data_IF_469834308424
#
_entry.id   IF_469834308424
#
_cell.length_a   1.000
_cell.length_b   1.000
_cell.length_c   1.000
_cell.angle_alpha   90.00
_cell.angle_beta   90.00
_cell.angle_gamma   90.00
#
_symmetry.space_group_name_H-M   'P 1'
#
loop_
_entity.id
_entity.type
_entity.pdbx_description
1 polymer ?
#
# COMPACT_ATOMS: atom_id res chain seq x y z
N UNK A 1 10.96 -3.45 8.28
CA UNK A 1 10.57 -2.33 7.66
C UNK A 1 11.60 -2.11 6.31
N UNK A 2 10.96 -0.71 6.01
CA UNK A 2 12.34 0.10 4.94
C UNK A 2 12.51 -0.61 3.68
N UNK A 3 11.74 -1.54 3.15
CA UNK A 3 12.12 -2.29 1.48
C UNK A 3 11.30 -1.36 0.46
N UNK A 4 10.44 -0.57 1.02
CA UNK A 4 9.83 0.14 -0.81
C UNK A 4 8.48 -0.61 -0.69
N UNK A 5 7.95 -1.36 0.25
CA UNK A 5 6.43 -2.00 -0.12
C UNK A 5 5.18 -0.83 -0.83
N UNK A 6 5.58 0.00 0.39
CA UNK A 6 4.11 1.17 0.12
C UNK A 6 4.47 1.75 -1.54
N UNK A 7 5.80 2.20 -1.50
CA UNK A 7 6.69 2.81 -2.78
C UNK A 7 6.50 2.39 -3.86
N UNK A 8 6.41 0.80 -3.79
CA UNK A 8 5.85 0.03 -4.91
C UNK A 8 4.32 -0.38 -5.42
N UNK A 9 3.68 -0.49 -4.34
CA UNK A 9 2.21 -0.38 -4.18
C UNK A 9 2.14 1.12 -4.88
N UNK A 10 2.38 2.00 -4.65
CA UNK A 10 2.39 3.47 -5.29
C UNK A 10 2.74 3.66 -6.59
N UNK A 11 3.49 2.74 -7.10
CA UNK A 11 4.04 2.77 -8.33
C UNK A 11 3.10 1.81 -9.35
N UNK A 12 2.48 1.01 -9.02
CA UNK A 12 1.30 0.13 -9.32
C UNK A 12 0.26 0.89 -9.54
N UNK A 13 -0.43 1.36 -8.61
CA UNK A 13 -1.82 2.48 -8.41
C UNK A 13 -1.98 3.32 -9.34
N UNK A 14 -0.45 3.74 -9.33
CA UNK A 14 -0.39 4.94 -10.16
C UNK A 14 -0.26 4.87 -11.66
N UNK A 15 0.25 3.59 -12.29
CA UNK A 15 0.22 3.22 -13.65
C UNK A 15 -0.80 3.38 -14.30
N UNK A 16 -1.12 4.20 -15.70
CA UNK A 16 -1.86 4.37 -16.70
C UNK A 16 -3.00 2.78 -17.34
N UNK A 17 -2.06 1.95 -16.96
CA UNK A 17 -2.80 0.80 -17.46
C UNK A 17 -3.42 0.42 -16.26
N UNK A 18 -2.94 0.59 -15.26
CA UNK A 18 -3.95 0.08 -14.10
C UNK A 18 -5.16 1.26 -13.74
N UNK A 19 -4.96 2.63 -13.96
CA UNK A 19 -5.82 3.55 -13.81
C UNK A 19 -7.21 3.06 -14.88
N UNK A 20 -6.52 2.72 -15.86
CA UNK A 20 -7.67 2.13 -17.62
C UNK A 20 -8.88 1.15 -17.13
N UNK A 21 -7.66 0.05 -15.98
CA UNK A 21 -8.13 -0.96 -15.76
C UNK A 21 -9.38 -1.05 -14.74
N UNK A 22 -9.62 -0.04 -13.99
CA UNK A 22 -10.45 0.11 -12.86
C UNK A 22 -11.44 0.99 -12.80
N UNK A 23 -12.77 1.36 -12.55
CA UNK A 23 -13.87 1.66 -12.89
C UNK A 23 -13.77 3.04 -10.85
N UNK A 24 -13.20 2.35 -10.31
CA UNK A 24 -12.81 2.65 -8.34
C UNK A 24 -11.40 2.46 -8.38
N UNK A 25 -10.87 3.43 -7.61
CA UNK A 25 -9.49 3.03 -7.12
C UNK A 25 -9.01 3.97 -5.80
N UNK A 26 -8.92 2.81 -4.85
CA UNK A 26 -9.07 3.56 -3.37
C UNK A 26 -7.57 3.32 -2.31
N UNK A 27 -7.21 4.37 -2.03
CA UNK A 27 -6.09 3.97 -0.99
C UNK A 27 -6.33 4.36 0.71
N UNK A 28 -6.36 3.04 1.11
CA UNK A 28 -6.26 3.65 2.64
C UNK A 28 -5.18 3.00 3.28
N UNK A 29 -4.82 4.08 4.19
CA UNK A 29 -3.63 3.47 5.44
C UNK A 29 -4.56 3.15 6.70
N UNK A 30 -3.96 1.83 7.06
CA UNK A 30 -4.56 1.24 7.68
C UNK A 30 -4.28 1.38 9.22
N UNK A 31 -4.96 1.52 10.26
CA UNK A 31 -4.69 1.89 11.50
C UNK A 31 -4.18 1.04 12.46
N UNK A 32 -3.84 0.84 13.59
CA UNK A 32 -3.44 0.17 14.43
C UNK A 32 -3.81 0.17 15.73
N UNK A 33 -5.15 -0.08 16.20
CA UNK A 33 -5.67 -1.40 15.91
C UNK A 33 -6.63 -1.16 14.68
N UNK A 34 -6.55 -2.41 14.10
CA UNK A 34 -7.71 -2.49 13.37
C UNK A 34 -9.15 -2.53 13.63
N UNK A 35 -9.55 -1.22 12.79
CA UNK A 35 -11.08 -0.76 12.63
C UNK A 35 -11.96 -0.94 11.67
N UNK A 36 -12.02 -1.85 11.61
CA UNK A 36 -13.02 -1.96 10.09
C UNK A 36 -14.14 -0.98 10.27
N UNK A 37 -14.76 0.15 10.87
CA UNK A 37 -15.39 1.11 10.44
C UNK A 37 -14.65 2.34 10.19
N UNK A 38 -13.49 2.45 10.23
CA UNK A 38 -12.67 3.54 10.17
C UNK A 38 -12.35 3.16 8.64
N UNK A 39 -11.61 1.81 8.30
CA UNK A 39 -11.72 1.82 6.74
C UNK A 39 -13.20 1.65 6.08
N UNK A 40 -13.94 1.20 5.98
CA UNK A 40 -15.13 1.35 5.41
C UNK A 40 -15.41 2.79 5.20
N UNK A 41 -15.09 3.26 6.06
CA UNK A 41 -15.75 4.87 6.01
C UNK A 41 -14.32 5.61 4.98
N UNK A 42 -13.34 5.42 5.09
CA UNK A 42 -12.53 5.92 4.20
C UNK A 42 -12.53 5.46 2.79
N UNK A 43 -13.23 4.87 2.85
CA UNK A 43 -12.98 3.49 1.63
C UNK A 43 -14.30 4.77 0.64
N UNK A 44 -16.25 4.77 1.50
CA UNK A 44 -17.06 5.39 1.30
C UNK A 44 -16.62 6.78 1.26
N UNK A 45 -15.90 7.69 1.79
CA UNK A 45 -15.37 9.07 1.48
C UNK A 45 -14.64 9.46 0.36
N UNK A 46 -13.82 8.21 -0.13
CA UNK A 46 -12.76 8.41 -1.35
C UNK A 46 -13.71 8.29 -2.35
N UNK A 47 -14.70 7.74 -2.71
CA UNK A 47 -15.14 7.46 -3.81
C UNK A 47 -16.26 8.33 -4.18
N UNK A 48 -16.46 9.27 -3.07
CA UNK A 48 -17.27 10.78 -2.53
C UNK A 48 -18.78 10.67 -3.08
N UNK A 49 -19.52 9.23 -3.77
CA UNK A 49 -20.98 9.41 -3.75
C UNK A 49 -21.95 8.99 -2.90
N UNK A 50 -21.00 9.03 -1.65
CA UNK A 50 -22.20 8.77 -0.62
C UNK A 50 -21.34 9.62 0.71
N UNK A 51 -22.09 10.29 1.42
CA UNK A 51 -21.98 10.65 2.75
C UNK A 51 -22.16 9.90 4.05
N UNK A 52 -21.66 9.48 4.92
CA UNK A 52 -21.21 9.92 5.89
C UNK A 52 -21.18 10.46 7.29
N UNK A 53 -22.67 10.43 7.78
CA UNK A 53 -22.35 11.76 8.97
C UNK A 53 -21.15 11.15 9.89
N UNK A 54 -20.18 12.27 10.31
CA UNK A 54 -19.40 12.15 11.02
C UNK A 54 -19.84 11.41 12.46
N UNK A 55 -20.77 11.15 13.03
CA UNK A 55 -21.00 10.73 14.00
C UNK A 55 -22.37 9.39 14.36
N UNK A 56 -21.95 8.75 13.12
CA UNK A 56 -22.43 7.80 12.94
C UNK A 56 -21.75 6.11 13.24
N UNK A 57 -21.64 6.06 14.84
CA UNK A 57 -20.54 4.55 14.93
C UNK A 57 -21.89 3.45 14.64
N UNK A 58 -22.69 3.58 13.70
CA UNK A 58 -23.47 2.32 13.15
C UNK A 58 -22.56 1.46 12.09
N UNK A 59 -21.66 0.68 12.67
CA UNK A 59 -21.06 -0.30 12.04
C UNK A 59 -21.66 -0.82 10.31
N UNK A 60 -22.58 -1.40 10.79
CA UNK A 60 -23.99 -1.66 9.97
C UNK A 60 -23.74 -0.80 8.60
N UNK A 61 -24.63 0.81 9.33
CA UNK A 61 -24.48 1.27 8.30
C UNK A 61 -23.48 1.55 7.30
N UNK A 62 -22.15 1.93 8.32
CA UNK A 62 -21.09 2.59 7.28
C UNK A 62 -20.75 1.22 6.02
N UNK A 63 -21.01 0.03 6.46
CA UNK A 63 -21.02 -1.67 5.30
C UNK A 63 -21.88 -1.45 5.14
N UNK A 64 -23.11 -0.86 4.84
CA UNK A 64 -24.30 -0.82 3.67
C UNK A 64 -23.92 0.16 2.79
N UNK A 65 -23.13 1.31 3.14
CA UNK A 65 -22.78 2.32 2.57
C UNK A 65 -21.51 2.26 1.60
N UNK A 66 -20.54 1.34 1.95
CA UNK A 66 -19.36 0.74 1.20
C UNK A 66 -20.04 -0.50 0.51
N UNK A 67 -21.00 -1.30 1.04
CA UNK A 67 -21.78 -2.39 -0.06
C UNK A 67 -22.42 -1.38 -1.50
N UNK A 68 -22.90 -0.64 -0.92
CA UNK A 68 -23.67 0.31 -2.26
C UNK A 68 -22.52 0.96 -3.17
N UNK A 69 -21.60 1.78 -2.79
CA UNK A 69 -20.59 2.02 -3.65
C UNK A 69 -19.60 1.41 -4.44
N UNK A 70 -19.73 0.42 -4.15
CA UNK A 70 -18.69 -1.01 -4.81
C UNK A 70 -19.59 -2.17 -5.69
N UNK A 71 -21.41 -1.90 -5.27
CA UNK A 71 -22.26 -3.22 -5.68
C UNK A 71 -22.08 -2.95 -7.78
N UNK A 72 -21.26 -3.92 -8.20
CA UNK A 72 -21.16 -3.66 -10.07
C UNK A 72 -20.24 -3.05 -10.58
N UNK A 73 -19.69 -2.27 -9.82
CA UNK A 73 -18.42 -1.71 -10.07
C UNK A 73 -16.99 -2.62 -9.77
N UNK A 74 -16.12 -2.31 -10.81
CA UNK A 74 -14.41 -3.04 -10.86
C UNK A 74 -13.75 -2.12 -9.94
N UNK A 75 -13.61 -2.77 -9.49
CA UNK A 75 -12.42 -1.65 -8.09
C UNK A 75 -10.88 -2.25 -7.84
N UNK A 76 -10.08 -0.98 -7.75
CA UNK A 76 -9.02 -1.76 -6.82
C UNK A 76 -8.87 -0.81 -5.11
N UNK A 77 -8.53 -1.71 -4.35
CA UNK A 77 -8.73 -1.31 -3.06
C UNK A 77 -7.37 -1.98 -2.38
N UNK A 78 -6.34 -0.84 -2.13
CA UNK A 78 -5.25 -0.75 -1.35
C UNK A 78 -5.06 -0.70 0.09
N UNK A 79 -5.03 -1.82 1.00
CA UNK A 79 -4.85 -1.23 2.45
C UNK A 79 -3.22 -1.71 2.71
N UNK A 80 -2.60 -0.26 3.00
CA UNK A 80 -1.83 -0.15 3.50
C UNK A 80 -1.20 -0.06 4.88
N UNK A 81 0.31 -1.00 5.14
CA UNK A 81 0.62 -1.12 6.39
C UNK A 81 -0.27 -2.31 8.02
N UNK A 82 -1.02 -2.61 6.79
CA UNK A 82 -2.20 -3.92 7.57
C UNK A 82 -1.02 -4.79 8.84
N UNK A 83 -1.50 -4.43 10.09
CA UNK A 83 -0.82 -5.46 10.88
C UNK A 83 -1.85 -6.23 11.70
N UNK A 84 -3.14 -6.43 11.22
CA UNK A 84 -4.15 -7.27 12.05
C UNK A 84 -3.70 -8.58 11.65
N UNK A 85 -3.18 -10.06 12.21
CA UNK A 85 -3.39 -11.48 11.35
C UNK A 85 -4.84 -11.98 12.65
N UNK A 86 -5.96 -11.54 12.56
CA UNK A 86 -7.14 -12.43 13.04
C UNK A 86 -7.93 -11.84 11.67
N UNK A 87 -8.61 -12.99 11.91
CA UNK A 87 -9.21 -13.00 10.40
C UNK A 87 -11.03 -12.86 11.31
N UNK A 88 -11.11 -12.67 12.22
CA UNK A 88 -12.81 -12.37 12.97
C UNK A 88 -13.01 -10.63 12.13
N UNK A 89 -11.66 -10.05 12.55
CA UNK A 89 -11.42 -8.55 12.42
C UNK A 89 -11.70 -8.00 11.27
N UNK A 90 -11.26 -8.88 9.86
CA UNK A 90 -11.08 -9.01 8.61
C UNK A 90 -12.48 -9.36 7.72
N UNK A 91 -13.20 -10.29 8.39
CA UNK A 91 -14.15 -10.95 8.15
C UNK A 91 -15.40 -10.33 7.50
N UNK A 92 -15.71 -9.23 8.42
CA UNK A 92 -16.79 -8.32 8.06
C UNK A 92 -16.79 -7.27 6.65
N UNK A 93 -15.53 -6.86 6.31
CA UNK A 93 -14.88 -6.00 5.52
C UNK A 93 -14.70 -7.48 4.11
N UNK A 94 -14.30 -8.22 4.23
CA UNK A 94 -14.40 -8.93 3.17
C UNK A 94 -15.67 -9.35 2.32
N UNK A 95 -16.55 -9.84 3.35
CA UNK A 95 -17.94 -10.16 2.92
C UNK A 95 -18.46 -9.00 2.11
N UNK A 96 -18.56 -7.59 2.71
CA UNK A 96 -18.80 -6.76 1.71
C UNK A 96 -18.22 -6.46 1.04
N UNK A 97 -16.79 -6.71 0.42
CA UNK A 97 -15.81 -6.58 -0.75
C UNK A 97 -16.20 -7.72 -1.83
N UNK A 98 -17.08 -8.56 -1.37
CA UNK A 98 -17.18 -9.63 -2.84
C UNK A 98 -18.69 -9.14 -3.20
N UNK A 99 -19.14 -8.27 -3.23
CA UNK A 99 -20.30 -7.20 -3.74
C UNK A 99 -19.45 -6.79 -5.00
N UNK A 100 -18.11 -6.38 -5.13
CA UNK A 100 -17.75 -5.97 -6.45
C UNK A 100 -17.78 -6.65 -7.33
N UNK A 101 -17.66 -6.18 -8.79
CA UNK A 101 -17.20 -6.75 -9.89
C UNK A 101 -16.08 -8.01 -9.99
N UNK A 102 -16.71 -8.80 -11.03
CA UNK A 102 -15.24 -9.91 -11.12
C UNK A 102 -14.23 -8.99 -11.88
N UNK A 103 -13.25 -9.41 -11.12
CA UNK A 103 -11.75 -8.74 -11.75
C UNK A 103 -11.78 -7.28 -10.74
N UNK A 104 -12.16 -7.04 -10.06
CA UNK A 104 -11.40 -6.20 -8.47
C UNK A 104 -10.56 -6.71 -7.84
N UNK A 105 -9.75 -6.09 -7.72
CA UNK A 105 -8.40 -6.64 -6.97
C UNK A 105 -8.10 -5.73 -5.80
N UNK A 106 -7.53 -6.43 -4.28
CA UNK A 106 -7.52 -6.00 -3.09
C UNK A 106 -6.17 -6.24 -3.10
N UNK A 107 -5.06 -5.10 -3.05
CA UNK A 107 -3.44 -5.17 -2.78
C UNK A 107 -3.08 -4.87 -1.61
N UNK A 108 -2.73 -5.62 -0.51
CA UNK A 108 -2.43 -5.58 0.90
C UNK A 108 -0.23 -5.18 0.69
N UNK A 109 -0.20 -4.07 1.36
CA UNK A 109 0.84 -3.67 2.28
C UNK A 109 1.10 -4.81 3.36
N UNK A 110 2.28 -5.32 3.83
CA UNK A 110 2.00 -5.53 5.65
C UNK A 110 3.87 -6.10 6.04
N UNK A 111 3.83 -5.68 7.03
CA UNK A 111 4.64 -6.53 7.87
C UNK A 111 4.91 -7.97 8.29
N UNK A 112 4.09 -8.36 8.14
CA UNK A 112 3.14 -9.37 9.23
C UNK A 112 3.42 -10.49 8.00
N UNK A 113 3.77 -11.55 8.44
CA UNK A 113 4.03 -12.82 7.86
C UNK A 113 2.24 -13.59 7.84
N UNK A 114 2.21 -13.57 8.87
CA UNK A 114 0.36 -14.09 9.17
C UNK A 114 -0.55 -13.25 8.30
N UNK A 115 -0.40 -12.08 7.81
CA UNK A 115 -1.24 -10.92 7.21
C UNK A 115 -1.66 -12.00 6.08
N UNK A 116 -1.21 -12.57 4.80
CA UNK A 116 -1.54 -12.82 3.39
C UNK A 116 -2.17 -14.56 3.82
N UNK A 117 -1.46 -15.41 5.06
CA UNK A 117 -2.51 -16.38 5.09
C UNK A 117 -4.07 -16.11 6.33
N UNK A 118 -3.93 -14.91 7.11
CA UNK A 118 -5.23 -14.67 7.21
C UNK A 118 -6.80 -13.89 6.14
N UNK A 119 -5.93 -13.70 5.04
CA UNK A 119 -6.78 -12.84 4.05
C UNK A 119 -6.68 -13.97 2.94
N UNK A 120 -6.20 -15.57 3.17
CA UNK A 120 -6.60 -16.32 2.25
C UNK A 120 -5.79 -15.99 0.77
N UNK A 121 -4.67 -15.13 0.77
CA UNK A 121 -3.76 -14.86 -0.26
C UNK A 121 -2.89 -16.22 -0.83
N UNK A 122 -3.00 -16.89 -1.85
CA UNK A 122 -1.96 -17.77 -2.65
C UNK A 122 -0.59 -17.15 -2.68
N UNK A 123 0.13 -18.31 -2.31
CA UNK A 123 1.73 -18.09 -2.81
C UNK A 123 2.11 -17.43 -3.52
N UNK A 124 1.44 -17.55 -5.36
CA UNK A 124 1.44 -16.65 -6.15
C UNK A 124 1.61 -15.63 -6.40
N UNK A 125 0.43 -15.02 -5.18
CA UNK A 125 -0.40 -13.31 -5.24
C UNK A 125 0.77 -12.25 -4.06
N UNK A 126 2.13 -13.72 -3.86
CA UNK A 126 2.76 -12.54 -2.58
C UNK A 126 3.94 -12.32 -3.08
N UNK A 127 4.10 -11.10 -3.19
CA UNK A 127 5.62 -10.39 -3.42
C UNK A 127 5.92 -9.81 -2.27
N UNK A 128 7.47 -10.34 -2.32
CA UNK A 128 8.41 -9.70 -1.50
C UNK A 128 9.26 -9.28 -1.85
N UNK A 129 9.74 -7.54 -1.73
CA UNK A 129 10.48 -6.78 -2.07
C UNK A 129 11.61 -7.13 -1.20
N UNK A 130 12.96 -7.47 -2.20
CA UNK A 130 14.20 -7.78 -1.86
C UNK A 130 14.70 -6.40 -1.57
N UNK A 131 15.94 -6.64 -0.54
CA UNK A 131 17.09 -5.96 -0.28
C UNK A 131 17.68 -4.84 -2.07
N UNK A 132 17.96 -3.56 -1.56
CA UNK A 132 19.16 -3.01 -3.12
C UNK A 132 19.94 -3.61 -2.59
N UNK A 133 21.01 -4.04 -3.51
CA UNK A 133 22.34 -4.30 -3.77
C UNK A 133 22.99 -2.44 -3.09
N UNK A 134 24.41 -2.52 -2.67
CA UNK A 134 25.16 -1.57 -2.47
C UNK A 134 25.34 -0.53 -3.44
N UNK A 135 24.95 -1.31 -4.89
CA UNK A 135 25.49 -0.16 -5.69
C UNK A 135 24.01 0.74 -6.06
N UNK A 136 23.38 -0.24 -5.85
CA UNK A 136 21.26 -0.07 -6.43
C UNK A 136 21.16 1.42 -5.02
N UNK A 137 21.95 1.02 -3.62
CA UNK A 137 21.71 2.03 -2.58
C UNK A 137 23.02 3.27 -3.12
N UNK A 138 23.80 3.17 -3.63
CA UNK A 138 24.83 4.22 -3.94
C UNK A 138 24.05 5.33 -5.07
N UNK A 139 23.70 4.52 -6.16
CA UNK A 139 23.21 4.99 -7.10
C UNK A 139 21.84 5.93 -6.37
N UNK A 140 20.69 5.35 -6.22
CA UNK A 140 19.84 6.25 -4.61
C UNK A 140 20.38 7.21 -3.99
N UNK A 141 22.04 6.50 -3.23
CA UNK A 141 21.86 7.80 -2.40
C UNK A 141 22.58 9.35 -3.17
N UNK A 142 23.13 8.70 -4.83
CA UNK A 142 23.99 9.85 -5.34
C UNK A 142 22.18 10.81 -5.89
N UNK A 143 21.31 10.05 -6.51
CA UNK A 143 20.27 10.43 -6.78
C UNK A 143 19.85 11.99 -6.02
N UNK A 144 19.97 11.44 -4.84
CA UNK A 144 19.48 12.07 -3.66
C UNK A 144 20.09 13.21 -2.76
N UNK A 145 21.05 13.03 -3.00
CA UNK A 145 22.03 14.13 -2.13
C UNK A 145 23.18 14.82 -3.39
N UNK A 146 23.32 14.63 -4.25
CA UNK A 146 23.90 15.23 -5.32
C UNK A 146 23.25 15.93 -6.56
N UNK A 147 21.81 15.72 -6.28
CA UNK A 147 21.00 16.22 -7.08
C UNK A 147 21.22 18.01 -7.39
N UNK A 148 21.93 18.15 -8.64
CA UNK A 148 22.21 19.78 -9.32
C UNK A 148 23.48 19.96 -9.14
N UNK A 149 24.72 18.57 -8.13
CA UNK A 149 26.09 18.99 -8.84
C UNK A 149 26.82 18.59 -9.55
N UNK A 150 28.22 19.69 -10.22
CA UNK A 150 28.86 19.30 -11.06
C UNK A 150 29.49 17.18 -11.13
N UNK A 151 30.07 17.21 -11.74
CA UNK A 151 30.11 15.72 -11.80
C UNK A 151 31.54 15.39 -11.04
N UNK A 152 32.11 16.39 -11.32
CA UNK A 152 33.25 16.61 -10.52
C UNK A 152 33.80 16.21 -8.95
N UNK A 153 32.28 17.00 -8.37
CA UNK A 153 31.90 16.96 -7.24
C UNK A 153 31.61 16.21 -6.91
N UNK A 154 31.24 15.34 -7.65
CA UNK A 154 30.11 14.00 -7.22
C UNK A 154 31.71 13.12 -7.36
N UNK A 155 32.79 12.67 -8.26
CA UNK A 155 33.79 11.96 -8.34
C UNK A 155 34.11 12.39 -6.92
N UNK A 156 34.53 13.32 -5.89
CA UNK A 156 35.63 13.35 -4.30
C UNK A 156 34.37 12.43 -3.83
N UNK A 157 33.28 12.63 -3.74
CA UNK A 157 32.16 12.22 -2.49
C UNK A 157 32.30 10.62 -2.94
N UNK A 158 32.10 10.08 -3.73
CA UNK A 158 32.11 8.32 -4.07
C UNK A 158 32.42 7.50 -3.55
N UNK A 159 33.81 7.66 -3.15
CA UNK A 159 34.18 6.71 -2.16
C UNK A 159 33.21 6.65 -0.27
N UNK A 160 33.50 8.24 -0.18
CA UNK A 160 32.74 8.40 1.18
C UNK A 160 30.98 8.13 1.23
N UNK A 161 30.37 8.07 -0.14
CA UNK A 161 28.95 7.71 -0.96
C UNK A 161 28.81 6.38 -0.51
N UNK A 162 29.80 5.54 -1.26
CA UNK A 162 29.89 4.07 -1.23
C UNK A 162 29.79 3.31 0.01
N UNK A 163 30.78 3.62 1.22
CA UNK A 163 31.10 3.39 2.25
C UNK A 163 29.67 4.38 3.23
N UNK A 164 28.88 4.67 2.89
CA UNK A 164 27.91 4.83 3.35
C UNK A 164 26.61 4.55 3.12
N UNK A 165 25.89 4.05 1.63
CA UNK A 165 25.77 3.11 0.66
C UNK A 165 25.48 1.90 1.65
N UNK A 166 26.66 1.08 1.69
CA UNK A 166 27.09 -0.09 2.30
C UNK A 166 26.44 -0.08 4.08
N UNK A 167 26.51 0.92 4.78
CA UNK A 167 26.09 0.97 5.96
C UNK A 167 24.39 0.79 6.05
N UNK A 168 23.81 1.22 4.88
CA UNK A 168 22.06 1.08 4.85
C UNK A 168 21.68 -0.10 4.93
N UNK A 169 22.89 -1.31 4.18
CA UNK A 169 22.13 -2.60 4.34
C UNK A 169 21.10 -2.69 3.34
N UNK A 170 20.97 -2.45 2.15
CA UNK A 170 19.85 -2.41 1.03
C UNK A 170 18.72 -1.71 1.60
N UNK A 171 18.62 -1.30 2.47
CA UNK A 171 17.69 -0.33 3.12
C UNK A 171 17.10 1.09 2.50
N UNK A 172 15.69 1.42 1.43
CA UNK A 172 15.83 2.16 1.06
C UNK A 172 15.80 3.41 2.28
N UNK A 173 14.97 2.75 3.13
CA UNK A 173 14.59 3.83 4.13
C UNK A 173 15.94 4.99 5.13
N UNK A 174 17.03 3.70 4.67
CA UNK A 174 18.01 4.76 5.43
C UNK A 174 19.34 5.13 4.98
N UNK A 175 18.95 5.31 4.17
CA UNK A 175 19.47 6.48 2.96
C UNK A 175 19.19 7.54 2.72
#
# INVERSE_FOLDING_TARGET
GGVGKTTLAQLVYNDSRVKDCFELRVWICVSDPFDVASIARGIVDSVGTHSIPSNTNQLELVLQKLRDCISGKKFLLVLDDVWTEDYNKWEPLENILKYGLEGSKIMVTTRKQGVPRMMRTTETNIYRPQQLSDEECWSLLRQISLFERKEEECEELEDVGKKIASKCKGFPLAL
#
